data_IF_629450273371
#
_entry.id   IF_629450273371
#
_cell.length_a   1.000
_cell.length_b   1.000
_cell.length_c   1.000
_cell.angle_alpha   90.00
_cell.angle_beta   90.00
_cell.angle_gamma   90.00
#
_symmetry.space_group_name_H-M   'P 1'
#
loop_
_entity.id
_entity.type
_entity.pdbx_description
1 polymer ?
#
# COMPACT_ATOMS: atom_id res chain seq x y z
N UNK A 1 -16.46 -17.61 41.06
CA UNK A 1 -15.45 -16.45 41.61
C UNK A 1 -15.28 -16.30 40.11
N UNK A 2 -14.86 -14.94 40.18
CA UNK A 2 -14.19 -13.87 38.65
C UNK A 2 -13.18 -14.30 38.61
N UNK A 3 -13.08 -14.45 37.47
CA UNK A 3 -11.27 -14.75 36.85
C UNK A 3 -11.01 -13.00 36.18
N UNK A 4 -10.55 -12.76 37.24
CA UNK A 4 -9.83 -11.20 36.53
C UNK A 4 -8.77 -11.35 35.61
N UNK A 5 -8.59 -10.72 34.64
CA UNK A 5 -8.07 -11.04 33.44
C UNK A 5 -6.30 -9.52 33.75
N UNK A 6 -5.27 -9.91 34.31
CA UNK A 6 -3.88 -9.36 35.13
C UNK A 6 -3.48 -9.24 33.59
N UNK A 7 -2.94 -8.14 33.48
CA UNK A 7 -1.76 -7.63 32.09
C UNK A 7 -0.61 -8.57 33.25
N UNK A 8 0.25 -9.58 32.59
CA UNK A 8 1.25 -10.31 32.52
C UNK A 8 2.69 -9.25 32.21
N UNK A 9 3.25 -8.82 33.12
CA UNK A 9 4.64 -7.95 32.41
C UNK A 9 5.58 -8.86 33.07
N UNK A 10 6.49 -8.86 31.81
CA UNK A 10 7.53 -9.67 31.74
C UNK A 10 7.58 -10.84 31.62
N UNK A 11 6.85 -11.73 29.91
CA UNK A 11 7.06 -13.22 29.74
C UNK A 11 8.37 -12.77 28.91
N UNK A 12 9.31 -13.94 28.92
CA UNK A 12 10.78 -14.22 28.49
C UNK A 12 10.09 -14.47 26.34
N UNK A 13 10.94 -13.94 26.12
CA UNK A 13 10.58 -13.46 24.53
C UNK A 13 10.08 -15.09 24.01
N UNK A 14 11.01 -15.76 24.52
CA UNK A 14 10.63 -17.23 23.79
C UNK A 14 9.36 -17.93 23.96
N UNK A 15 8.88 -17.46 25.18
CA UNK A 15 7.24 -17.73 25.39
C UNK A 15 6.19 -17.18 24.40
N UNK A 16 6.31 -15.53 24.26
CA UNK A 16 6.24 -14.69 23.70
C UNK A 16 6.05 -15.43 21.88
N UNK A 17 7.14 -15.82 21.72
CA UNK A 17 7.59 -16.21 20.28
C UNK A 17 6.56 -17.46 20.06
N UNK A 18 6.73 -18.72 21.00
CA UNK A 18 6.04 -19.57 21.09
C UNK A 18 4.23 -19.60 20.95
N UNK A 19 4.06 -17.95 21.93
CA UNK A 19 2.62 -17.82 21.63
C UNK A 19 2.32 -17.14 20.46
N UNK A 20 3.02 -16.17 19.68
CA UNK A 20 2.63 -15.93 18.24
C UNK A 20 2.61 -17.31 16.94
N UNK A 21 3.64 -18.36 17.64
CA UNK A 21 3.80 -19.37 16.68
C UNK A 21 2.34 -20.46 16.83
N UNK A 22 1.72 -20.30 17.77
CA UNK A 22 0.68 -21.17 18.24
C UNK A 22 -0.57 -20.47 17.72
N UNK A 23 -0.80 -19.05 17.68
CA UNK A 23 -1.53 -18.14 17.04
C UNK A 23 -1.83 -18.36 15.59
N UNK A 24 -1.00 -18.50 14.87
CA UNK A 24 -0.57 -18.38 13.45
C UNK A 24 -0.96 -20.19 13.49
N UNK A 25 -0.63 -21.25 13.95
CA UNK A 25 -0.93 -22.51 13.95
C UNK A 25 -2.62 -22.22 13.53
N UNK A 26 -3.15 -22.04 14.83
CA UNK A 26 -4.40 -21.92 15.17
C UNK A 26 -5.39 -20.97 14.44
N UNK A 27 -4.60 -19.79 13.62
CA UNK A 27 -5.27 -19.53 12.35
C UNK A 27 -4.92 -20.23 11.48
N UNK A 28 -4.43 -20.95 10.80
CA UNK A 28 -4.16 -21.83 9.45
C UNK A 28 -5.57 -22.99 10.01
N UNK A 29 -5.52 -23.59 11.25
CA UNK A 29 -5.85 -24.75 11.20
C UNK A 29 -7.70 -24.53 11.24
N UNK A 30 -7.75 -23.17 11.62
CA UNK A 30 -9.21 -22.74 11.49
C UNK A 30 -9.53 -22.67 10.17
N UNK A 31 -8.72 -22.02 9.13
CA UNK A 31 -8.65 -21.51 7.85
C UNK A 31 -8.95 -22.40 6.96
N UNK A 32 -8.25 -23.80 7.59
CA UNK A 32 -8.39 -25.27 7.15
C UNK A 32 -9.90 -25.59 7.40
N UNK A 33 -10.36 -25.79 8.39
CA UNK A 33 -11.57 -25.92 8.74
C UNK A 33 -12.81 -25.19 7.68
N UNK A 34 -12.35 -24.21 7.50
CA UNK A 34 -13.43 -23.07 6.48
C UNK A 34 -13.03 -23.51 4.98
N UNK A 35 -11.71 -23.91 4.79
CA UNK A 35 -11.67 -25.20 3.01
C UNK A 35 -12.35 -26.37 2.91
N UNK A 36 -12.32 -26.81 4.01
CA UNK A 36 -12.96 -27.82 3.65
C UNK A 36 -14.17 -28.28 4.06
N UNK A 37 -14.79 -27.02 4.44
CA UNK A 37 -16.49 -26.53 4.31
C UNK A 37 -16.67 -26.31 3.26
N UNK A 38 -16.10 -25.49 2.45
CA UNK A 38 -16.00 -25.58 1.05
C UNK A 38 -15.49 -26.19 -0.23
N UNK A 39 -15.20 -27.29 0.69
CA UNK A 39 -15.14 -28.55 -0.47
C UNK A 39 -13.57 -28.42 -0.90
N UNK A 40 -12.83 -28.07 -0.23
CA UNK A 40 -11.34 -27.20 -1.13
C UNK A 40 -10.18 -28.13 -0.22
N UNK A 41 -9.61 -29.46 -0.58
CA UNK A 41 -8.36 -29.85 0.28
C UNK A 41 -7.74 -28.58 0.75
N UNK A 42 -7.17 -28.55 2.22
CA UNK A 42 -6.40 -27.44 2.87
C UNK A 42 -4.93 -27.82 2.44
N UNK A 43 -4.30 -28.85 2.87
CA UNK A 43 -3.01 -29.21 2.71
C UNK A 43 -2.55 -28.95 0.91
N UNK A 44 -3.43 -29.23 -0.11
CA UNK A 44 -3.53 -29.14 -1.05
C UNK A 44 -3.51 -27.29 -1.56
N UNK A 45 -4.68 -26.82 -0.85
CA UNK A 45 -4.34 -25.26 -1.11
C UNK A 45 -3.04 -24.89 -0.04
N UNK A 46 -2.70 -24.92 0.76
CA UNK A 46 -1.10 -24.28 1.84
C UNK A 46 0.07 -24.77 0.61
N UNK A 47 -0.10 -25.87 0.13
CA UNK A 47 1.43 -26.37 -0.52
C UNK A 47 1.38 -25.47 -1.44
N UNK A 48 0.10 -25.23 -1.93
CA UNK A 48 0.37 -24.64 -3.95
C UNK A 48 0.44 -22.82 -3.60
N UNK A 49 0.10 -22.61 -2.22
CA UNK A 49 0.17 -21.08 -1.60
C UNK A 49 1.63 -21.04 -1.54
N UNK A 50 2.13 -21.97 -0.97
CA UNK A 50 3.56 -21.54 -0.53
C UNK A 50 4.80 -21.66 -1.67
N UNK A 51 4.23 -23.40 -2.48
CA UNK A 51 5.02 -23.23 -3.57
C UNK A 51 4.69 -22.56 -4.84
N UNK A 52 3.43 -21.49 -5.57
CA UNK A 52 3.41 -21.05 -6.36
C UNK A 52 4.08 -19.20 -5.67
N UNK A 53 3.67 -18.95 -4.63
CA UNK A 53 4.35 -18.30 -3.93
C UNK A 53 5.70 -17.49 -4.06
N UNK A 54 6.54 -18.88 -3.92
CA UNK A 54 8.01 -19.00 -3.28
C UNK A 54 8.66 -19.20 -4.46
N UNK A 55 8.17 -20.48 -4.89
CA UNK A 55 9.21 -21.69 -6.45
C UNK A 55 8.67 -21.81 -7.66
N UNK A 56 7.26 -21.55 -7.47
CA UNK A 56 6.70 -22.47 -8.93
C UNK A 56 6.27 -21.61 -9.93
N UNK A 57 6.79 -20.10 -10.35
CA UNK A 57 6.63 -19.61 -11.43
C UNK A 57 7.86 -20.36 -12.21
N UNK A 58 7.85 -20.76 -13.31
CA UNK A 58 8.48 -20.80 -14.53
C UNK A 58 9.76 -19.72 -14.45
N UNK A 59 9.39 -18.57 -14.11
CA UNK A 59 10.71 -17.88 -13.83
C UNK A 59 10.76 -17.50 -12.35
N UNK A 60 11.59 -17.75 -11.82
CA UNK A 60 11.52 -17.65 -10.61
C UNK A 60 11.94 -16.30 -10.41
N UNK A 61 12.60 -15.04 -11.04
CA UNK A 61 13.45 -14.19 -10.89
C UNK A 61 11.80 -12.94 -10.84
N UNK A 62 10.68 -13.45 -11.69
CA UNK A 62 9.74 -12.47 -12.11
C UNK A 62 8.96 -12.55 -10.14
N UNK A 63 8.87 -13.63 -9.78
CA UNK A 63 8.07 -13.78 -8.11
C UNK A 63 9.31 -13.25 -7.48
N UNK A 64 10.28 -13.04 -7.28
CA UNK A 64 10.90 -12.06 -6.72
C UNK A 64 10.94 -10.73 -6.54
N UNK A 65 10.99 -10.45 -8.47
CA UNK A 65 10.70 -8.63 -8.64
C UNK A 65 9.04 -8.41 -8.45
N UNK A 66 7.99 -9.30 -7.88
CA UNK A 66 6.39 -9.02 -7.68
C UNK A 66 6.56 -8.69 -6.19
N UNK A 67 7.44 -9.88 -5.50
CA UNK A 67 7.41 -8.98 -4.11
C UNK A 67 8.49 -8.11 -3.16
N UNK A 68 9.75 -7.38 -4.34
CA UNK A 68 10.19 -6.24 -4.37
C UNK A 68 9.11 -5.01 -4.72
N UNK A 69 8.32 -5.16 -5.67
CA UNK A 69 7.04 -4.20 -5.92
C UNK A 69 5.92 -3.84 -4.56
N UNK A 70 5.97 -4.95 -3.47
CA UNK A 70 5.11 -4.79 -3.18
C UNK A 70 5.62 -4.35 -1.84
N UNK A 71 6.96 -4.79 -1.52
CA UNK A 71 7.92 -4.88 -0.30
C UNK A 71 8.31 -3.30 -0.19
N UNK A 72 9.00 -2.85 -0.98
CA UNK A 72 9.24 -1.83 -1.13
C UNK A 72 8.47 -0.74 -0.74
N UNK A 73 7.53 -0.13 -1.48
CA UNK A 73 6.67 0.92 -0.84
C UNK A 73 5.94 0.27 0.86
N UNK A 74 6.03 -0.58 1.13
CA UNK A 74 5.42 -1.30 1.98
C UNK A 74 6.15 -1.05 3.69
N UNK A 75 7.84 -0.88 2.96
CA UNK A 75 8.86 -0.52 3.95
C UNK A 75 9.05 0.88 4.37
N UNK A 76 9.33 1.62 3.00
CA UNK A 76 9.29 2.71 2.99
C UNK A 76 8.03 3.27 4.07
N UNK A 77 6.76 3.03 3.35
CA UNK A 77 5.58 3.79 4.29
C UNK A 77 5.49 3.46 6.06
N UNK A 78 6.14 1.89 5.84
CA UNK A 78 6.22 1.68 7.73
C UNK A 78 7.22 2.49 8.22
N UNK A 79 8.78 2.93 7.37
CA UNK A 79 9.37 3.77 8.23
C UNK A 79 9.30 5.17 8.43
N UNK A 80 8.28 5.57 7.41
CA UNK A 80 7.98 6.94 7.60
C UNK A 80 6.54 7.24 8.50
N UNK A 81 5.37 6.21 8.40
CA UNK A 81 4.80 5.89 9.94
C UNK A 81 5.27 5.61 11.46
N UNK A 82 6.43 4.74 11.39
CA UNK A 82 7.40 4.86 12.75
C UNK A 82 7.60 6.14 13.23
N UNK A 83 8.23 7.48 12.88
CA UNK A 83 8.46 8.06 13.16
C UNK A 83 7.18 9.33 13.23
N UNK A 84 6.02 9.43 12.99
CA UNK A 84 4.86 9.85 13.34
C UNK A 84 4.64 9.24 14.30
N UNK A 85 4.84 7.98 14.62
CA UNK A 85 4.29 7.04 15.74
C UNK A 85 5.35 7.65 17.44
N UNK A 86 6.70 7.67 16.50
CA UNK A 86 7.24 7.94 17.72
C UNK A 86 7.15 9.73 18.10
N UNK A 87 6.45 10.49 17.28
CA UNK A 87 5.98 11.97 17.98
C UNK A 87 4.65 11.84 18.45
N UNK A 88 3.84 10.44 19.11
CA UNK A 88 2.67 9.86 19.18
C UNK A 88 1.84 10.74 18.60
N UNK A 89 1.60 10.97 17.07
CA UNK A 89 0.78 11.71 16.26
C UNK A 89 0.17 9.89 15.70
N UNK A 90 -0.90 9.50 16.13
CA UNK A 90 -1.13 8.30 15.49
C UNK A 90 -1.85 8.18 13.85
N UNK A 91 -1.19 8.75 12.70
CA UNK A 91 -1.39 8.27 11.78
C UNK A 91 -1.88 7.20 11.04
N UNK A 92 -3.01 6.80 10.80
CA UNK A 92 -3.61 5.97 9.79
C UNK A 92 -3.35 5.96 8.56
N UNK A 93 -3.40 7.37 8.02
CA UNK A 93 -3.56 7.80 6.94
C UNK A 93 -2.41 8.20 5.75
N UNK A 94 -1.97 6.84 6.02
CA UNK A 94 -0.44 6.47 5.27
C UNK A 94 -0.83 5.86 3.92
N UNK A 95 -2.09 5.65 3.71
CA UNK A 95 -2.43 4.83 2.28
C UNK A 95 -2.82 5.89 1.58
N UNK A 96 -4.16 6.65 2.22
CA UNK A 96 -4.09 8.29 1.55
C UNK A 96 -3.20 9.21 0.80
N UNK A 97 -2.57 9.56 1.58
CA UNK A 97 -0.87 10.34 1.38
C UNK A 97 -0.12 9.45 0.33
N UNK A 98 0.10 8.26 0.42
CA UNK A 98 0.52 7.87 -0.59
C UNK A 98 -0.36 7.37 -1.76
N UNK A 99 -1.29 7.26 -2.21
CA UNK A 99 -3.21 7.74 -3.24
C UNK A 99 -2.44 8.85 -3.67
N UNK A 100 -2.48 9.91 -3.20
CA UNK A 100 -2.80 11.60 -3.32
C UNK A 100 -1.09 11.85 -4.01
N UNK A 101 -0.04 11.39 -3.56
CA UNK A 101 1.36 11.18 -3.94
C UNK A 101 1.45 10.68 -5.39
N UNK A 102 0.73 9.34 -5.37
CA UNK A 102 0.90 9.00 -6.78
C UNK A 102 0.32 9.16 -7.75
N UNK A 103 -1.34 9.86 -7.78
CA UNK A 103 -2.14 10.71 -8.83
C UNK A 103 -1.54 12.04 -8.60
N UNK A 104 -0.06 12.84 -7.68
CA UNK A 104 0.01 14.20 -7.90
C UNK A 104 1.45 13.47 -9.09
N UNK A 105 2.33 12.52 -8.93
CA UNK A 105 3.45 11.89 -9.72
C UNK A 105 2.94 11.54 -11.21
N UNK A 106 1.72 11.08 -11.51
CA UNK A 106 1.04 10.61 -12.23
C UNK A 106 0.62 11.73 -12.98
N UNK A 107 0.25 12.50 -12.79
CA UNK A 107 0.13 13.82 -13.18
C UNK A 107 1.12 14.68 -14.31
N UNK A 108 1.85 14.51 -13.41
CA UNK A 108 3.72 15.03 -13.84
C UNK A 108 3.83 14.35 -15.22
N UNK A 109 3.66 12.68 -15.02
CA UNK A 109 4.01 11.94 -15.41
C UNK A 109 3.16 11.79 -17.26
N UNK A 110 2.14 11.97 -17.20
CA UNK A 110 1.32 12.33 -18.63
C UNK A 110 1.05 13.63 -18.83
N UNK A 111 1.68 14.71 -18.32
CA UNK A 111 1.53 15.85 -18.84
C UNK A 111 3.25 16.67 -19.35
N UNK A 112 3.97 16.25 -18.30
CA UNK A 112 5.66 16.20 -18.79
C UNK A 112 6.33 15.47 -19.36
N UNK A 113 5.57 14.21 -19.46
CA UNK A 113 6.46 13.29 -20.01
C UNK A 113 6.58 13.07 -21.47
N UNK A 114 6.15 13.37 -22.08
CA UNK A 114 5.79 13.65 -23.48
C UNK A 114 6.95 14.62 -23.85
N UNK A 115 7.02 15.78 -23.08
CA UNK A 115 7.75 16.92 -23.43
C UNK A 115 9.17 17.01 -22.81
N UNK A 116 9.24 17.19 -21.70
CA UNK A 116 10.73 16.32 -20.82
C UNK A 116 11.53 15.31 -20.90
N UNK A 117 13.25 15.65 -20.78
CA UNK A 117 13.87 14.20 -20.23
C UNK A 117 13.37 13.66 -19.53
N UNK A 118 13.47 12.07 -19.71
CA UNK A 118 13.42 10.84 -18.60
C UNK A 118 13.86 11.07 -17.48
N UNK A 119 15.30 11.91 -17.03
CA UNK A 119 15.59 12.01 -15.52
C UNK A 119 14.91 13.12 -15.01
N UNK A 120 14.55 14.07 -15.92
CA UNK A 120 14.00 15.74 -15.33
C UNK A 120 12.35 15.28 -15.21
N UNK A 121 11.79 14.45 -15.62
CA UNK A 121 10.41 14.20 -15.54
C UNK A 121 10.52 13.33 -14.22
N UNK A 122 11.19 12.02 -13.84
CA UNK A 122 11.27 11.44 -12.93
C UNK A 122 11.89 12.17 -11.45
N UNK A 123 12.35 12.99 -11.53
CA UNK A 123 12.61 13.99 -10.54
C UNK A 123 11.62 14.50 -10.07
N UNK A 124 10.75 15.25 -11.32
CA UNK A 124 10.02 16.34 -10.91
C UNK A 124 8.40 15.70 -10.66
N UNK A 125 7.93 13.80 -11.18
CA UNK A 125 7.25 12.97 -10.21
C UNK A 125 7.84 12.65 -8.75
N UNK A 126 9.19 12.66 -9.00
CA UNK A 126 9.19 12.37 -7.21
C UNK A 126 9.11 13.58 -6.47
N UNK A 127 9.03 15.04 -6.75
CA UNK A 127 9.02 16.10 -5.98
C UNK A 127 7.54 16.35 -5.68
N UNK A 128 7.05 15.98 -6.70
CA UNK A 128 5.02 16.81 -7.11
C UNK A 128 4.53 15.46 -6.16
N UNK A 129 5.01 13.79 -6.29
CA UNK A 129 4.79 13.26 -5.13
C UNK A 129 4.71 13.29 -3.83
N UNK A 130 5.94 13.53 -2.96
CA UNK A 130 6.28 14.23 -2.21
C UNK A 130 5.37 15.51 -1.58
N UNK A 131 5.34 16.45 -2.36
CA UNK A 131 4.63 17.69 -1.76
C UNK A 131 3.24 17.61 -1.46
N UNK A 132 2.53 16.23 -2.47
CA UNK A 132 1.09 16.34 -2.41
C UNK A 132 0.87 14.91 -0.83
N UNK A 133 1.59 14.41 -1.03
CA UNK A 133 1.20 13.50 0.09
C UNK A 133 1.83 14.33 1.40
N UNK A 134 2.82 15.11 1.80
CA UNK A 134 2.77 16.45 2.73
C UNK A 134 2.04 17.09 2.90
N UNK A 135 1.27 17.40 1.54
CA UNK A 135 0.14 18.71 2.28
C UNK A 135 -0.66 17.83 2.63
N UNK A 136 -1.00 16.81 1.53
CA UNK A 136 -2.43 16.00 2.49
C UNK A 136 -1.71 15.56 4.05
N UNK A 137 -1.12 15.11 4.64
CA UNK A 137 -0.33 15.17 5.97
C UNK A 137 -0.44 15.82 6.88
N UNK A 138 -0.17 17.18 6.77
CA UNK A 138 -0.32 18.35 6.73
C UNK A 138 -1.27 19.21 7.27
N UNK A 139 -2.43 18.19 6.24
CA UNK A 139 -3.95 18.82 6.96
C UNK A 139 -4.40 18.45 8.16
N UNK A 140 -3.76 17.27 7.98
CA UNK A 140 -4.64 16.76 9.65
C UNK A 140 -3.65 17.13 10.56
N UNK A 141 -2.67 17.25 10.27
CA UNK A 141 -1.56 18.05 11.45
C UNK A 141 -1.98 19.07 12.36
N UNK A 142 -2.19 20.20 11.21
CA UNK A 142 -2.50 21.72 11.32
C UNK A 142 -4.32 21.26 12.03
N UNK A 143 -4.89 20.50 11.51
CA UNK A 143 -6.36 20.26 12.29
C UNK A 143 -5.98 19.80 13.71
N UNK A 144 -5.22 19.09 14.11
CA UNK A 144 -4.78 18.27 15.02
C UNK A 144 -4.18 20.01 16.08
N UNK A 145 -3.21 19.97 15.93
CA UNK A 145 -2.79 21.42 16.54
C UNK A 145 -3.87 22.78 16.69
N UNK A 146 -4.69 23.62 15.54
CA UNK A 146 -5.85 24.76 16.17
C UNK A 146 -6.84 23.97 16.67
N UNK A 147 -7.38 23.31 16.21
CA UNK A 147 -8.74 22.25 16.82
C UNK A 147 -8.46 21.61 17.79
N UNK A 148 -7.63 20.61 17.92
CA UNK A 148 -7.31 19.71 18.72
C UNK A 148 -8.53 18.52 18.45
N UNK A 149 -8.36 18.59 16.87
CA UNK A 149 -9.10 17.04 16.47
C UNK A 149 -8.61 15.65 17.12
N UNK A 150 -9.48 14.73 16.26
CA UNK A 150 -8.56 13.31 16.65
C UNK A 150 -8.10 12.55 15.31
N UNK A 151 -6.71 13.09 15.08
CA UNK A 151 -5.93 12.58 14.14
C UNK A 151 -5.92 10.84 13.72
N UNK A 152 -6.52 10.63 14.46
CA UNK A 152 -6.66 9.02 14.16
C UNK A 152 -7.69 8.85 13.25
N UNK A 153 -8.92 9.43 14.26
CA UNK A 153 -10.52 9.41 13.04
C UNK A 153 -9.89 10.19 11.79
N UNK A 154 -9.37 11.18 11.61
CA UNK A 154 -9.07 12.41 10.94
C UNK A 154 -8.22 11.50 9.55
N UNK A 155 -7.02 11.02 9.68
CA UNK A 155 -5.91 10.39 8.96
C UNK A 155 -7.14 9.04 8.34
N UNK A 156 -7.75 8.20 9.29
CA UNK A 156 -8.73 7.51 8.33
C UNK A 156 -9.57 7.59 7.43
N UNK A 157 -10.73 9.14 8.10
CA UNK A 157 -11.59 9.56 6.90
C UNK A 157 -11.12 10.13 5.97
N UNK A 158 -9.71 10.53 5.83
CA UNK A 158 -8.87 11.22 4.26
C UNK A 158 -8.12 10.06 3.95
N UNK A 159 -8.24 8.69 4.50
CA UNK A 159 -8.10 7.48 3.12
C UNK A 159 -8.80 7.16 2.33
N UNK A 160 -10.45 7.33 2.62
CA UNK A 160 -11.46 6.91 1.90
C UNK A 160 -11.61 8.57 1.46
N UNK A 161 -11.43 9.21 1.17
CA UNK A 161 -11.09 10.68 0.47
C UNK A 161 -10.45 10.43 -0.92
N UNK A 162 -9.25 9.95 -0.41
CA UNK A 162 -8.30 9.99 -1.36
C UNK A 162 -8.64 8.47 -2.22
N UNK A 163 -8.85 7.48 -1.90
CA UNK A 163 -9.62 6.32 -2.23
C UNK A 163 -10.89 6.51 -3.46
N UNK A 164 -11.94 7.59 -3.03
CA UNK A 164 -13.04 7.84 -3.24
C UNK A 164 -12.60 8.73 -4.81
N UNK A 165 -11.41 9.63 -4.29
CA UNK A 165 -10.80 10.36 -5.71
C UNK A 165 -9.97 9.86 -6.76
N UNK A 166 -9.22 8.73 -6.40
CA UNK A 166 -8.78 8.00 -7.56
C UNK A 166 -10.00 7.38 -7.90
N UNK A 167 -11.06 6.88 -7.57
CA UNK A 167 -11.95 5.49 -7.99
C UNK A 167 -12.65 7.13 -9.23
N UNK A 168 -13.10 7.65 -8.90
CA UNK A 168 -13.72 9.17 -9.32
C UNK A 168 -12.49 9.54 -10.75
N UNK A 169 -11.83 9.46 -10.61
CA UNK A 169 -10.58 9.75 -11.98
C UNK A 169 -10.77 8.88 -12.56
N UNK A 170 -10.92 7.26 -12.05
CA UNK A 170 -10.73 6.14 -12.87
C UNK A 170 -11.98 5.80 -13.56
N UNK A 171 -13.07 6.32 -12.96
CA UNK A 171 -14.61 6.26 -13.71
C UNK A 171 -14.95 7.41 -14.38
N UNK A 172 -14.67 8.66 -14.58
CA UNK A 172 -15.26 9.80 -15.04
C UNK A 172 -14.71 9.85 -16.55
N UNK A 173 -15.57 9.38 -17.54
CA UNK A 173 -15.08 9.63 -18.90
C UNK A 173 -15.64 10.94 -19.46
N UNK A 174 -14.65 12.03 -19.00
CA UNK A 174 -14.89 13.64 -19.28
C UNK A 174 -13.78 13.85 -20.26
N UNK A 175 -14.22 14.59 -21.03
CA UNK A 175 -12.70 15.30 -21.99
C UNK A 175 -11.45 15.55 -21.10
N UNK A 176 -11.84 16.36 -19.75
CA UNK A 176 -10.83 16.62 -19.32
C UNK A 176 -9.85 15.46 -18.50
N UNK A 177 -10.73 14.53 -18.38
CA UNK A 177 -9.74 13.41 -17.90
C UNK A 177 -8.93 12.07 -18.56
N UNK A 178 -7.12 12.92 -18.09
CA UNK A 178 -6.20 12.80 -19.20
C UNK A 178 -5.96 11.15 -18.54
N UNK A 179 -6.37 11.16 -17.69
CA UNK A 179 -6.00 9.68 -16.87
C UNK A 179 -6.45 8.31 -17.49
N UNK A 180 -7.55 8.46 -18.04
CA UNK A 180 -8.62 7.49 -18.65
C UNK A 180 -8.06 7.31 -20.39
N UNK A 181 -7.75 5.84 -20.96
CA UNK A 181 -7.38 5.34 -21.96
C UNK A 181 -8.99 5.77 -22.80
N UNK A 182 -8.54 6.97 -23.87
CA UNK A 182 -10.39 7.06 -24.31
C UNK A 182 -10.36 5.87 -25.27
N UNK A 183 -9.23 5.27 -25.95
CA UNK A 183 -9.42 4.12 -27.01
C UNK A 183 -10.00 3.06 -26.40
N UNK A 184 -10.18 2.64 -25.59
CA UNK A 184 -10.63 1.79 -24.67
C UNK A 184 -12.30 1.66 -24.13
N UNK A 185 -13.07 0.86 -24.77
CA UNK A 185 -14.05 0.56 -24.24
C UNK A 185 -14.71 0.43 -22.49
N UNK A 186 -14.05 -0.29 -21.72
CA UNK A 186 -13.86 0.00 -20.16
C UNK A 186 -13.19 1.23 -19.89
N UNK A 187 -13.61 1.96 -19.14
CA UNK A 187 -12.90 2.84 -18.38
C UNK A 187 -11.91 1.98 -17.40
N UNK A 188 -10.29 2.47 -18.26
CA UNK A 188 -8.83 2.21 -17.33
C UNK A 188 -8.11 3.54 -17.77
N UNK A 189 -7.13 3.19 -16.48
CA UNK A 189 -6.11 4.42 -16.39
C UNK A 189 -5.42 4.33 -18.14
N UNK A 190 -4.57 5.32 -18.47
CA UNK A 190 -4.17 5.15 -19.38
C UNK A 190 -2.69 4.72 -19.02
N UNK A 191 -2.10 4.15 -19.88
CA UNK A 191 -0.66 3.66 -19.70
C UNK A 191 0.84 4.71 -19.77
N UNK A 192 1.47 4.27 -19.09
CA UNK A 192 2.85 5.78 -19.03
C UNK A 192 3.35 5.09 -20.09
N UNK A 193 4.09 6.28 -20.74
CA UNK A 193 5.02 6.74 -21.60
C UNK A 193 6.35 6.12 -21.32
N UNK A 194 7.21 5.65 -22.14
CA UNK A 194 8.57 5.10 -21.83
C UNK A 194 9.30 5.69 -21.13
N UNK A 195 9.05 7.25 -21.47
CA UNK A 195 9.80 8.28 -20.50
C UNK A 195 9.85 8.47 -19.10
N UNK A 196 8.72 8.44 -18.52
CA UNK A 196 8.36 8.28 -17.36
C UNK A 196 8.17 6.78 -16.08
N UNK A 197 9.25 5.95 -16.99
CA UNK A 197 9.37 4.74 -16.82
C UNK A 197 10.94 4.83 -16.16
N UNK A 198 11.35 4.23 -14.96
CA UNK A 198 12.67 4.03 -14.33
C UNK A 198 13.54 3.04 -15.30
N UNK A 199 15.12 3.45 -15.69
CA UNK A 199 15.61 2.38 -16.72
C UNK A 199 15.21 0.77 -16.06
N UNK A 200 15.15 0.20 -16.80
CA UNK A 200 15.29 -1.18 -16.37
C UNK A 200 16.61 -1.91 -16.28
N UNK A 201 17.00 -2.32 -14.96
CA UNK A 201 18.30 -3.18 -14.67
C UNK A 201 18.10 -4.25 -16.28
N UNK A 202 19.31 -4.25 -17.41
CA UNK A 202 18.84 -5.84 -17.83
C UNK A 202 19.52 -7.29 -16.78
N UNK A 203 18.66 -7.79 -16.25
CA UNK A 203 19.17 -8.89 -15.35
C UNK A 203 18.98 -10.10 -16.26
N UNK A 204 20.47 -10.06 -17.16
CA UNK A 204 20.19 -11.05 -18.49
C UNK A 204 19.81 -12.28 -18.65
#
# INVERSE_FOLDING_TARGET
MRSHVVKRDGCPLWKKLGLYVLAVLAALILGGVVLLALGVDPLAYYSRMFTMGMVGNKIAYKTFENYLKVFVPLALTSVALSLAFKMRFWNIGGEGQFILGAVAATTVAFKLGPVLPSAVTLILMCLAGMLAAGVYGAIVAVLKVKFGTNETLMTLMLNYVALYFVTFLGETQADWNFYLDKSSARPMFATFSQYAAFPRIPLG
#
